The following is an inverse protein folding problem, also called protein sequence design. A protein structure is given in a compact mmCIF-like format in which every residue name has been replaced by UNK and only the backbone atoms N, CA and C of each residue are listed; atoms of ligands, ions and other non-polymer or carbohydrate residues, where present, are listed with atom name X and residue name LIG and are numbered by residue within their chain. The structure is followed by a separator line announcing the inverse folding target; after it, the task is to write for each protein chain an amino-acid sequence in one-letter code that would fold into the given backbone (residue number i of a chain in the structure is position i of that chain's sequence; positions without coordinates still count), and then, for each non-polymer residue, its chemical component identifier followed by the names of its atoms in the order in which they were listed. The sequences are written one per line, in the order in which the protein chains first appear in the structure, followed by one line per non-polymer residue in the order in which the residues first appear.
data_IF_630361667467
#
_entry.id   IF_630361667467
#
_cell.length_a   1.000
_cell.length_b   1.000
_cell.length_c   1.000
_cell.angle_alpha   90.00
_cell.angle_beta   90.00
_cell.angle_gamma   90.00
#
_symmetry.space_group_name_H-M   'P 1'
#
loop_
_entity.id
_entity.type
_entity.pdbx_description
1 polymer ?
#
# COMPACT_ATOMS: atom_id res chain seq x y z
N UNK A 1 7.81 15.16 28.89
CA UNK A 1 7.74 14.37 27.60
C UNK A 1 6.64 13.43 28.87
N UNK A 2 5.10 13.35 27.94
CA UNK A 2 4.18 12.56 28.30
C UNK A 2 4.47 11.26 29.35
N UNK A 3 4.24 10.83 30.29
CA UNK A 3 4.19 9.34 30.99
C UNK A 3 2.84 8.78 30.85
N UNK A 4 3.02 7.60 30.93
CA UNK A 4 1.72 6.61 30.95
C UNK A 4 0.91 6.94 32.04
N UNK A 5 1.70 7.54 33.21
CA UNK A 5 0.66 7.91 34.13
C UNK A 5 0.08 9.32 33.79
N UNK A 6 0.76 10.26 33.23
CA UNK A 6 0.41 11.37 32.81
C UNK A 6 -0.81 11.41 31.86
N UNK A 7 -0.70 10.29 30.97
CA UNK A 7 -1.55 10.29 30.11
C UNK A 7 -3.17 9.82 30.76
N UNK A 8 -3.13 8.19 31.38
CA UNK A 8 -4.26 7.93 32.54
C UNK A 8 -4.78 9.20 33.01
N UNK A 9 -4.24 10.15 34.00
CA UNK A 9 -4.63 11.35 34.15
C UNK A 9 -5.83 12.28 33.37
N UNK A 10 -5.05 12.65 32.20
CA UNK A 10 -5.51 13.14 31.08
C UNK A 10 -7.05 12.40 30.73
N UNK A 11 -6.60 11.17 30.37
CA UNK A 11 -7.64 10.41 29.74
C UNK A 11 -8.68 10.11 30.80
N UNK A 12 -8.78 10.38 31.88
CA UNK A 12 -9.72 10.46 33.41
C UNK A 12 -10.49 12.00 33.18
N UNK A 13 -9.87 12.71 33.01
CA UNK A 13 -10.29 13.55 33.16
C UNK A 13 -11.50 14.43 31.57
N UNK A 14 -10.81 13.24 30.63
CA UNK A 14 -11.89 13.56 29.80
C UNK A 14 -12.96 12.55 29.80
N UNK A 15 -14.42 12.74 29.68
CA UNK A 15 -15.22 12.40 29.96
C UNK A 15 -15.44 11.17 29.18
N UNK A 16 -16.63 10.34 29.15
CA UNK A 16 -16.79 8.75 28.55
C UNK A 16 -16.87 9.20 27.09
N UNK A 17 -17.09 10.32 26.10
CA UNK A 17 -16.92 10.68 25.12
C UNK A 17 -15.39 10.45 24.61
N UNK A 18 -15.01 11.77 25.55
CA UNK A 18 -13.13 11.95 24.80
C UNK A 18 -12.48 10.27 25.02
N UNK A 19 -13.40 9.41 25.98
CA UNK A 19 -12.30 8.09 26.11
C UNK A 19 -12.57 7.54 24.71
N UNK A 20 -14.00 7.46 24.61
CA UNK A 20 -14.70 6.94 23.87
C UNK A 20 -13.70 7.48 21.80
N UNK A 21 -13.66 8.53 21.80
CA UNK A 21 -12.75 9.33 20.55
C UNK A 21 -10.98 8.80 20.54
N UNK A 22 -11.06 8.66 21.51
CA UNK A 22 -9.03 8.32 21.75
C UNK A 22 -9.24 6.81 21.59
N UNK A 23 -10.23 6.04 22.14
CA UNK A 23 -10.00 4.64 22.02
C UNK A 23 -10.21 4.30 20.61
N UNK A 24 -11.39 4.93 19.68
CA UNK A 24 -11.18 4.94 18.07
C UNK A 24 -10.13 5.38 17.92
N UNK A 25 -9.34 6.40 17.34
CA UNK A 25 -7.95 6.55 17.65
C UNK A 25 -6.78 5.75 17.41
N UNK A 26 -7.30 5.39 18.55
CA UNK A 26 -5.95 4.22 19.06
C UNK A 26 -5.86 2.70 18.15
N UNK A 27 -7.40 2.39 18.32
CA UNK A 27 -7.80 1.49 17.45
C UNK A 27 -7.22 1.62 16.03
N UNK A 28 -7.20 2.50 14.95
CA UNK A 28 -7.26 2.87 14.22
C UNK A 28 -5.75 3.20 13.66
N UNK A 29 -5.47 3.37 14.57
CA UNK A 29 -3.38 3.14 14.63
C UNK A 29 -2.37 2.24 14.84
N UNK A 30 -3.25 1.31 15.64
CA UNK A 30 -2.98 -0.01 16.13
C UNK A 30 -3.25 -1.20 15.08
N UNK A 31 -4.47 -1.03 14.49
CA UNK A 31 -4.64 -1.71 12.99
C UNK A 31 -4.05 -1.20 11.68
N UNK A 32 -3.90 0.23 11.44
CA UNK A 32 -3.37 0.49 10.46
C UNK A 32 -1.53 -0.28 10.80
N UNK A 33 -1.24 0.06 12.24
CA UNK A 33 0.31 -0.94 12.41
C UNK A 33 0.38 -2.17 11.80
N UNK A 34 -0.72 -2.62 12.51
CA UNK A 34 -0.32 -4.47 12.26
C UNK A 34 -0.68 -4.93 10.91
N UNK A 35 -1.64 -4.48 9.78
CA UNK A 35 -2.05 -4.43 8.40
C UNK A 35 -0.96 -4.04 7.54
N UNK A 36 0.04 -2.67 8.21
CA UNK A 36 1.12 -2.97 7.76
C UNK A 36 2.36 -3.64 7.87
N UNK A 37 2.03 -4.36 8.56
CA UNK A 37 3.07 -5.62 8.88
C UNK A 37 2.93 -6.84 8.15
N UNK A 38 1.52 -6.93 8.39
CA UNK A 38 0.97 -8.17 7.51
C UNK A 38 1.53 -8.24 6.18
N UNK A 39 0.42 -7.02 5.61
CA UNK A 39 0.58 -7.00 3.93
C UNK A 39 2.55 -6.69 3.60
N UNK A 40 3.19 -6.29 4.56
CA UNK A 40 4.78 -6.23 4.19
C UNK A 40 5.10 -7.64 3.95
N UNK A 41 4.82 -8.69 4.39
CA UNK A 41 5.06 -9.99 5.42
C UNK A 41 4.63 -10.92 3.69
N UNK A 42 3.17 -10.68 3.72
CA UNK A 42 2.61 -11.02 2.42
C UNK A 42 3.28 -10.94 1.29
N UNK A 43 3.73 -9.66 0.96
CA UNK A 43 4.71 -9.32 -0.29
C UNK A 43 6.11 -9.59 -0.35
N UNK A 44 6.50 -10.19 0.83
CA UNK A 44 7.63 -11.31 0.69
C UNK A 44 7.56 -12.37 0.65
N UNK A 45 6.80 -13.29 0.80
CA UNK A 45 6.13 -14.72 1.00
C UNK A 45 5.78 -14.96 -0.90
N UNK A 46 5.50 -13.98 -1.22
CA UNK A 46 4.71 -13.92 -2.71
C UNK A 46 5.77 -13.85 -3.37
N UNK A 47 6.55 -12.77 -2.97
CA UNK A 47 7.87 -12.40 -4.17
C UNK A 47 8.56 -14.06 -4.52
N UNK A 48 8.71 -15.40 -3.69
CA UNK A 48 8.99 -16.85 -4.62
C UNK A 48 8.12 -17.58 -4.52
N UNK A 49 6.53 -17.50 -4.04
CA UNK A 49 5.51 -18.38 -4.03
C UNK A 49 5.50 -19.29 -5.35
N UNK A 50 6.17 -18.65 -6.53
CA UNK A 50 6.09 -19.59 -8.03
C UNK A 50 7.18 -19.41 -8.58
N UNK A 51 8.16 -19.90 -7.84
CA UNK A 51 9.55 -20.34 -7.79
C UNK A 51 10.20 -18.87 -7.92
N UNK A 52 12.21 -19.36 -7.69
CA UNK A 52 12.85 -18.11 -7.53
C UNK A 52 13.19 -17.62 -8.96
N UNK A 53 12.74 -16.95 -9.50
CA UNK A 53 12.36 -15.78 -10.96
C UNK A 53 12.53 -14.75 -10.90
N UNK A 54 13.72 -14.41 -11.72
CA UNK A 54 14.40 -13.24 -11.74
C UNK A 54 13.19 -12.08 -12.52
N UNK A 55 12.68 -10.88 -11.51
CA UNK A 55 11.33 -10.19 -12.18
C UNK A 55 11.88 -9.53 -13.14
N UNK A 56 13.28 -9.20 -13.45
CA UNK A 56 13.89 -8.44 -14.67
C UNK A 56 13.53 -9.29 -16.20
N UNK A 57 13.78 -10.62 -16.09
CA UNK A 57 14.24 -11.36 -17.19
C UNK A 57 13.68 -12.64 -17.15
N UNK A 58 12.73 -12.90 -16.40
CA UNK A 58 12.04 -14.45 -16.19
C UNK A 58 13.52 -15.62 -15.86
N UNK A 59 14.85 -15.24 -15.75
CA UNK A 59 15.29 -16.53 -15.12
C UNK A 59 15.45 -16.79 -13.72
N UNK A 60 15.78 -17.97 -13.25
CA UNK A 60 15.34 -18.56 -11.69
C UNK A 60 16.77 -18.51 -11.57
N UNK A 61 18.30 -18.21 -11.72
CA UNK A 61 19.25 -17.96 -11.08
C UNK A 61 19.35 -16.94 -10.66
N UNK A 62 18.70 -17.20 -9.64
CA UNK A 62 18.59 -15.74 -8.49
C UNK A 62 19.36 -16.23 -7.25
N UNK A 63 20.31 -14.96 -6.31
CA UNK A 63 21.25 -15.13 -5.75
C UNK A 63 20.81 -14.22 -4.47
N UNK A 64 21.18 -14.00 -2.98
CA UNK A 64 21.02 -13.28 -2.43
C UNK A 64 22.12 -12.23 -2.57
N UNK A 65 22.43 -10.82 -2.12
CA UNK A 65 23.41 -9.94 -2.66
C UNK A 65 22.92 -9.01 -2.10
N UNK A 66 23.36 -9.24 0.16
CA UNK A 66 23.43 -8.32 1.00
C UNK A 66 22.35 -8.14 1.45
N UNK A 67 22.43 -7.09 2.56
CA UNK A 67 20.91 -6.01 2.79
C UNK A 67 21.15 -4.87 2.58
N UNK A 68 20.47 -4.03 2.34
CA UNK A 68 20.17 -2.53 1.95
C UNK A 68 19.33 -2.00 3.24
N UNK A 69 19.15 -1.40 3.92
CA UNK A 69 18.46 -0.84 5.48
C UNK A 69 17.65 -1.89 5.46
N UNK A 70 17.92 -2.75 5.85
CA UNK A 70 16.93 -4.16 6.52
C UNK A 70 16.30 -5.24 5.77
N UNK A 71 16.32 -4.55 4.21
CA UNK A 71 16.13 -4.96 3.23
C UNK A 71 16.43 -5.75 2.22
N UNK A 72 16.23 -7.49 2.19
CA UNK A 72 16.64 -8.27 0.91
C UNK A 72 17.14 -7.69 -0.39
N UNK A 73 18.60 -7.73 -1.02
CA UNK A 73 18.59 -7.46 -1.76
C UNK A 73 18.71 -8.96 -2.86
N UNK A 74 18.57 -9.15 -4.26
CA UNK A 74 18.69 -10.15 -4.86
C UNK A 74 19.61 -10.01 -6.00
N UNK A 75 20.33 -10.76 -6.70
CA UNK A 75 20.83 -10.68 -7.83
C UNK A 75 20.53 -12.03 -9.32
N UNK A 76 20.23 -11.51 -9.89
CA UNK A 76 20.04 -12.30 -11.26
C UNK A 76 21.39 -12.59 -11.87
N UNK A 77 22.07 -14.13 -11.86
CA UNK A 77 23.20 -14.41 -12.99
C UNK A 77 23.48 -14.04 -14.28
N UNK A 78 21.98 -14.38 -14.74
CA UNK A 78 22.05 -14.33 -16.21
C UNK A 78 22.01 -12.78 -16.49
N UNK A 79 21.11 -12.37 -16.28
CA UNK A 79 20.75 -10.33 -16.39
C UNK A 79 21.43 -9.64 -15.81
N UNK A 80 21.83 -9.89 -14.42
CA UNK A 80 23.21 -8.99 -14.11
C UNK A 80 22.86 -8.21 -13.24
N UNK A 81 21.29 -8.11 -13.05
CA UNK A 81 20.60 -6.87 -12.13
C UNK A 81 19.88 -7.55 -11.00
N UNK A 82 20.07 -6.33 -9.68
CA UNK A 82 19.15 -6.35 -8.54
C UNK A 82 17.93 -5.75 -8.37
N UNK A 83 17.32 -6.54 -7.68
CA UNK A 83 16.12 -6.32 -7.16
C UNK A 83 15.76 -6.85 -5.58
N UNK A 84 14.65 -6.60 -4.95
CA UNK A 84 14.03 -6.64 -3.57
C UNK A 84 12.79 -7.66 -3.95
N UNK A 85 12.58 -7.37 -2.48
CA UNK A 85 10.87 -8.65 -2.39
C UNK A 85 9.70 -7.81 -3.35
N UNK A 86 10.03 -6.21 -3.20
CA UNK A 86 9.23 -4.92 -3.12
C UNK A 86 9.14 -4.59 -4.99
N UNK A 87 10.20 -5.43 -5.73
CA UNK A 87 10.24 -4.95 -6.83
C UNK A 87 9.42 -4.69 -8.21
N UNK A 88 8.68 -3.71 -8.82
CA UNK A 88 7.28 -4.14 -9.54
C UNK A 88 6.54 -3.87 -8.74
N UNK A 89 6.40 -3.90 -7.35
CA UNK A 89 5.10 -3.62 -6.25
C UNK A 89 4.86 -2.08 -7.02
N UNK A 90 3.54 -1.81 -6.49
CA UNK A 90 2.84 -0.16 -6.51
C UNK A 90 4.29 0.82 -5.78
N UNK A 91 4.68 0.23 -4.65
CA UNK A 91 5.95 0.92 -3.64
C UNK A 91 6.81 1.11 -3.97
N UNK A 92 8.07 -0.04 -5.10
CA UNK A 92 8.71 0.46 -6.07
C UNK A 92 9.46 1.63 -6.21
N UNK A 93 10.97 1.88 -5.34
CA UNK A 93 10.99 3.37 -5.74
C UNK A 93 10.59 4.06 -4.88
N UNK A 94 9.75 4.10 -4.14
CA UNK A 94 9.21 4.99 -3.20
C UNK A 94 10.16 5.02 -1.90
N UNK A 95 10.06 6.39 -1.00
CA UNK A 95 10.49 6.84 0.30
C UNK A 95 10.29 7.16 1.12
N UNK A 96 8.83 6.97 0.87
CA UNK A 96 7.48 6.74 1.66
C UNK A 96 7.17 5.36 2.59
N UNK A 97 6.72 5.20 3.61
CA UNK A 97 6.29 4.46 4.45
C UNK A 97 4.97 3.31 3.99
N UNK A 98 5.15 2.10 4.16
CA UNK A 98 3.65 1.23 3.74
C UNK A 98 2.41 1.71 4.02
N UNK A 99 2.60 2.41 5.61
CA UNK A 99 1.37 3.11 5.96
C UNK A 99 0.63 4.10 5.57
N UNK A 100 1.46 5.20 4.97
CA UNK A 100 1.21 5.95 3.69
C UNK A 100 0.44 5.48 2.32
N UNK A 101 1.43 4.27 2.22
CA UNK A 101 0.32 3.50 1.03
C UNK A 101 -0.63 3.23 1.17
N UNK A 102 -1.14 2.70 2.62
CA UNK A 102 -2.31 1.46 2.89
C UNK A 102 -3.75 2.88 3.16
N UNK A 103 -2.96 4.10 4.13
CA UNK A 103 -3.59 5.14 4.61
C UNK A 103 -4.26 6.01 2.46
N UNK A 104 -3.49 5.71 1.53
CA UNK A 104 -3.76 6.41 0.33
C UNK A 104 -4.55 5.21 -0.58
N UNK A 105 -4.70 3.99 -0.43
CA UNK A 105 -5.37 3.26 -0.67
C UNK A 105 -6.99 3.16 0.23
N UNK A 106 -7.36 3.54 1.40
CA UNK A 106 -8.48 4.50 1.97
C UNK A 106 -9.06 5.06 1.32
N UNK A 107 -7.93 6.28 1.32
CA UNK A 107 -8.67 7.31 0.78
C UNK A 107 -9.02 7.19 -0.93
N UNK A 108 -8.61 6.12 -1.63
CA UNK A 108 -9.73 5.99 -3.10
C UNK A 108 -10.45 5.02 -2.94
N UNK A 109 -10.58 4.12 -1.94
CA UNK A 109 -11.95 3.52 -1.93
C UNK A 109 -12.55 4.14 -1.15
N UNK A 110 -12.39 5.33 -0.41
CA UNK A 110 -13.18 6.26 0.17
C UNK A 110 -13.98 7.32 -1.43
N UNK A 111 -13.56 7.20 -2.56
CA UNK A 111 -13.62 8.02 -3.58
C UNK A 111 -12.86 9.57 -3.20
N UNK A 112 -12.32 9.49 -2.62
CA UNK A 112 -11.26 10.65 -2.09
C UNK A 112 -10.89 11.77 -4.04
N UNK A 113 -10.81 12.53 -4.02
CA UNK A 113 -10.04 13.46 -4.41
C UNK A 113 -8.51 13.12 -4.89
N UNK A 114 -7.63 13.56 -5.57
CA UNK A 114 -6.07 13.73 -5.55
C UNK A 114 -6.23 14.82 -4.32
N UNK A 115 -6.54 15.61 -4.42
CA UNK A 115 -5.97 16.67 -3.81
C UNK A 115 -6.31 16.50 -2.15
N UNK A 116 -7.76 16.07 -1.77
CA UNK A 116 -7.97 15.64 -0.64
C UNK A 116 -7.24 14.07 0.15
N UNK A 117 -6.73 13.35 -0.60
CA UNK A 117 -6.18 12.15 -0.57
C UNK A 117 -4.53 12.67 -0.03
N UNK A 118 -3.92 13.72 -0.94
CA UNK A 118 -2.70 14.56 -1.01
C UNK A 118 -2.82 15.59 0.86
N UNK A 119 -3.27 15.66 1.16
CA UNK A 119 -3.98 16.56 2.46
C UNK A 119 -3.97 15.34 3.59
N UNK A 120 -5.21 14.33 3.22
CA UNK A 120 -4.77 13.17 4.56
C UNK A 120 -3.60 12.66 4.35
N UNK A 121 -3.29 12.17 3.31
CA UNK A 121 -1.78 11.29 3.79
C UNK A 121 -0.60 12.33 3.83
N UNK A 122 -0.48 13.69 4.09
CA UNK A 122 0.23 14.69 3.94
C UNK A 122 1.39 14.27 3.02
N UNK A 123 1.59 14.10 2.02
CA UNK A 123 2.14 14.42 0.21
C UNK A 123 1.87 15.43 -0.82
N UNK A 124 2.79 15.50 -1.45
CA UNK A 124 2.20 16.52 -2.37
C UNK A 124 1.61 16.15 -3.49
N UNK A 125 0.75 16.91 -4.05
CA UNK A 125 -0.59 16.61 -5.02
C UNK A 125 0.04 16.10 -6.05
N UNK A 126 1.16 15.73 -6.22
CA UNK A 126 1.95 15.15 -7.83
C UNK A 126 2.37 14.01 -7.37
N UNK A 127 2.67 13.89 -5.99
CA UNK A 127 3.04 12.59 -5.54
C UNK A 127 1.79 11.54 -5.03
N UNK A 128 0.70 12.38 -4.92
CA UNK A 128 -0.44 11.72 -4.56
C UNK A 128 -1.19 11.43 -6.41
N UNK A 129 -1.25 11.98 -7.63
CA UNK A 129 -1.50 11.94 -8.40
C UNK A 129 -0.80 10.87 -9.24
N UNK A 130 0.40 9.99 -8.91
CA UNK A 130 1.31 9.77 -9.26
C UNK A 130 1.07 8.07 -8.64
N UNK A 131 0.72 8.08 -7.01
CA UNK A 131 0.41 7.08 -6.55
C UNK A 131 -0.94 6.20 -7.11
N UNK A 132 -1.86 7.43 -6.99
CA UNK A 132 -3.07 6.59 -8.20
C UNK A 132 -2.76 5.86 -8.94
N UNK A 133 -2.23 6.13 -10.04
CA UNK A 133 -1.74 5.93 -11.06
C UNK A 133 -1.07 4.47 -11.14
N UNK A 134 -0.17 4.63 -10.16
CA UNK A 134 0.39 3.24 -9.39
C UNK A 134 -0.38 1.89 -8.95
N UNK A 135 -1.82 2.34 -7.99
CA UNK A 135 -2.48 1.90 -8.18
C UNK A 135 -3.44 1.24 -8.74
N UNK A 136 -4.01 1.86 -9.55
CA UNK A 136 -4.55 1.51 -11.03
C UNK A 136 -4.24 0.78 -11.82
N UNK A 137 -2.70 1.01 -12.01
CA UNK A 137 -2.12 0.04 -12.80
C UNK A 137 -2.35 -1.24 -12.30
N UNK A 138 -1.30 -1.77 -10.51
CA UNK A 138 -1.65 -2.78 -10.24
C UNK A 138 -3.10 -3.40 -10.09
N UNK A 139 -4.19 -2.84 -10.06
CA UNK A 139 -5.78 -3.03 -9.86
C UNK A 139 -6.01 -3.56 -11.74
N UNK A 140 -5.80 -3.11 -12.27
CA UNK A 140 -5.31 -3.49 -14.00
C UNK A 140 -5.02 -4.70 -14.41
N UNK A 141 -3.71 -4.61 -13.77
CA UNK A 141 -3.29 -5.83 -13.71
C UNK A 141 -3.60 -7.27 -13.37
N UNK A 142 -4.54 -6.96 -11.77
CA UNK A 142 -5.03 -8.11 -11.17
C UNK A 142 -5.75 -8.54 -11.86
N UNK A 143 -7.20 -7.61 -12.35
CA UNK A 143 -8.29 -7.84 -13.06
C UNK A 143 -7.64 -8.97 -14.48
N UNK A 144 -6.73 -8.04 -15.15
CA UNK A 144 -6.32 -8.80 -15.91
C UNK A 144 -7.03 -8.69 -17.39
N UNK A 145 -7.28 -9.14 -18.58
CA UNK A 145 -8.06 -9.27 -19.67
C UNK A 145 -8.37 -10.53 -19.49
N UNK A 146 -10.12 -10.82 -19.49
CA UNK A 146 -10.37 -11.92 -19.60
C UNK A 146 -11.49 -12.18 -20.60
N UNK A 147 -11.99 -13.67 -20.22
CA UNK A 147 -13.60 -13.63 -21.19
C UNK A 147 -14.53 -13.88 -20.10
N UNK A 148 -15.06 -13.25 -20.16
CA UNK A 148 -16.94 -13.43 -19.53
C UNK A 148 -17.47 -14.71 -20.09
N UNK A 149 -18.38 -15.42 -19.22
CA UNK A 149 -19.27 -16.54 -19.47
C UNK A 149 -20.24 -17.25 -18.74
N UNK A 150 -20.86 -17.87 -19.48
CA UNK A 150 -22.52 -18.08 -18.60
C UNK A 150 -23.56 -16.52 -18.95
N UNK A 151 -24.36 -16.81 -17.54
CA UNK A 151 -25.09 -15.48 -17.03
C UNK A 151 -24.25 -14.51 -16.99
N UNK A 152 -24.45 -13.63 -17.93
CA UNK A 152 -23.69 -12.15 -17.98
C UNK A 152 -24.75 -10.65 -17.77
N UNK A 153 -24.81 -10.20 -16.56
CA UNK A 153 -25.21 -9.22 -16.33
C UNK A 153 -24.48 -7.52 -16.35
N UNK A 154 -25.15 -7.09 -17.50
CA UNK A 154 -24.14 -5.80 -17.90
C UNK A 154 -25.09 -4.36 -17.33
N UNK A 155 -24.54 -3.50 -16.67
CA UNK A 155 -25.39 -2.26 -16.19
C UNK A 155 -24.15 -0.79 -16.61
N UNK A 156 -25.47 -0.30 -16.77
CA UNK A 156 -24.84 0.91 -17.40
C UNK A 156 -24.41 2.34 -16.20
N UNK A 157 -23.15 2.69 -16.39
CA UNK A 157 -22.66 4.06 -15.41
C UNK A 157 -22.54 5.22 -16.23
N UNK A 158 -22.81 6.01 -15.84
CA UNK A 158 -23.36 7.38 -16.29
C UNK A 158 -22.51 8.22 -15.28
N UNK A 159 -21.65 8.76 -16.37
CA UNK A 159 -20.55 9.82 -16.04
C UNK A 159 -21.13 11.14 -16.48
N UNK A 160 -20.71 12.39 -15.71
CA UNK A 160 -20.96 13.77 -16.33
C UNK A 160 -19.49 14.02 -17.08
N UNK A 161 -19.47 13.32 -18.06
CA UNK A 161 -18.38 14.01 -18.96
C UNK A 161 -18.31 16.02 -19.03
N UNK A 162 -16.87 16.54 -19.17
CA UNK A 162 -17.10 17.97 -19.10
C UNK A 162 -15.89 18.03 -20.40
N UNK A 163 -16.60 17.96 -21.67
CA UNK A 163 -15.43 18.24 -22.57
C UNK A 163 -15.47 19.49 -22.88
N UNK A 164 -14.06 20.20 -22.59
CA UNK A 164 -13.19 21.35 -22.33
C UNK A 164 -12.64 21.54 -23.65
#
# INVERSE_FOLDING_TARGET
MPSVESVKKDLEALGTTGQEEILAYLEEVIVLGSFATEVTNEVKENRFSKGKVCPCCGHDEVSRYGKFNNKQRYICKSCRKTFTDFTRSPRYNSKKDIKKWILYSKCMINGYSIRKCAEVVEISVPTSFYWRHKFLDAIRVYMGIGHVGGVIEVDEAFFRESFK
#
